data_IF_140586359844
#
_entry.id   IF_140586359844
#
_cell.length_a   1.000
_cell.length_b   1.000
_cell.length_c   1.000
_cell.angle_alpha   90.00
_cell.angle_beta   90.00
_cell.angle_gamma   90.00
#
_symmetry.space_group_name_H-M   'P 1'
#
loop_
_entity.id
_entity.type
_entity.pdbx_description
1 polymer ?
#
# COMPACT_ATOMS: atom_id res chain seq x y z
N UNK A 1 -16.09 0.40 5.12
CA UNK A 1 -16.21 1.09 6.59
C UNK A 1 -15.17 0.44 7.21
N UNK A 2 -14.43 1.38 7.96
CA UNK A 2 -13.38 0.01 8.33
C UNK A 2 -12.73 1.55 9.95
N UNK A 3 -12.49 0.48 10.67
CA UNK A 3 -12.41 1.59 11.98
C UNK A 3 -10.32 1.98 11.74
N UNK A 4 -10.25 3.87 12.12
CA UNK A 4 -8.89 4.34 11.29
C UNK A 4 -7.56 3.11 11.79
N UNK A 5 -6.55 3.54 11.25
CA UNK A 5 -5.21 2.87 11.78
C UNK A 5 -4.43 3.82 12.92
N UNK A 6 -4.43 5.05 12.85
CA UNK A 6 -3.87 5.62 13.58
C UNK A 6 -4.66 6.09 14.77
N UNK A 7 -6.48 6.32 14.30
CA UNK A 7 -6.97 7.27 16.06
C UNK A 7 -8.24 6.07 16.08
N UNK A 8 -8.29 5.01 16.87
CA UNK A 8 -8.88 4.28 17.45
C UNK A 8 -10.12 4.94 17.78
N UNK A 9 -11.63 3.89 17.49
CA UNK A 9 -12.67 4.77 17.70
C UNK A 9 -13.32 5.10 16.88
N UNK A 10 -12.79 5.97 15.81
CA UNK A 10 -12.84 6.62 14.74
C UNK A 10 -13.01 6.03 13.51
N UNK A 11 -13.62 5.99 12.50
CA UNK A 11 -14.19 5.40 11.37
C UNK A 11 -14.52 5.89 10.03
N UNK A 12 -13.77 5.50 8.97
CA UNK A 12 -14.09 6.26 7.81
C UNK A 12 -14.60 5.92 6.77
N UNK A 13 -16.19 6.43 6.27
CA UNK A 13 -16.83 6.23 5.22
C UNK A 13 -15.94 7.38 3.98
N UNK A 14 -15.49 6.14 2.83
CA UNK A 14 -14.50 7.03 2.04
C UNK A 14 -15.44 6.36 0.54
N UNK A 15 -15.83 7.49 -0.18
CA UNK A 15 -16.79 7.23 -1.53
C UNK A 15 -16.19 8.03 -2.78
N UNK A 16 -15.74 7.60 -3.75
CA UNK A 16 -15.29 7.83 -4.84
C UNK A 16 -16.05 7.77 -6.21
N UNK A 17 -15.39 8.14 -7.02
CA UNK A 17 -15.87 8.14 -8.43
C UNK A 17 -15.59 6.34 -8.62
N UNK A 18 -16.19 5.76 -9.27
CA UNK A 18 -15.99 3.98 -9.96
C UNK A 18 -14.65 4.07 -10.59
N UNK A 19 -14.18 5.03 -11.45
CA UNK A 19 -12.94 4.55 -11.91
C UNK A 19 -11.62 5.29 -11.30
N UNK A 20 -12.08 6.40 -10.08
CA UNK A 20 -11.10 6.71 -8.98
C UNK A 20 -10.68 5.72 -8.01
N UNK A 21 -9.35 5.18 -8.25
CA UNK A 21 -8.93 4.34 -7.32
C UNK A 21 -7.05 4.20 -7.44
N UNK A 22 -6.53 4.24 -6.14
CA UNK A 22 -5.18 4.21 -6.47
C UNK A 22 -4.57 2.92 -7.27
N UNK A 23 -5.06 1.86 -8.06
CA UNK A 23 -4.84 1.18 -8.72
C UNK A 23 -5.26 1.61 -10.21
N UNK A 24 -5.87 2.23 -10.49
CA UNK A 24 -6.39 3.08 -11.51
C UNK A 24 -4.94 4.53 -11.75
N UNK A 25 -5.02 4.53 -10.75
CA UNK A 25 -3.78 5.89 -10.79
C UNK A 25 -2.97 4.97 -11.16
N UNK A 26 -1.95 3.93 -10.51
CA UNK A 26 -1.24 3.64 -10.76
C UNK A 26 -0.67 2.80 -12.41
N UNK A 27 -2.02 2.10 -12.35
CA UNK A 27 -1.04 1.43 -13.58
C UNK A 27 -1.89 2.67 -14.98
N UNK A 28 -1.91 3.63 -14.84
CA UNK A 28 -2.24 4.81 -15.82
C UNK A 28 -0.90 5.62 -15.81
N UNK A 29 -0.29 5.74 -14.31
CA UNK A 29 0.81 6.19 -13.87
C UNK A 29 2.45 5.08 -14.58
N UNK A 30 1.78 4.27 -14.30
CA UNK A 30 3.12 2.94 -15.03
C UNK A 30 3.40 3.03 -16.37
N UNK A 31 2.14 2.64 -16.73
CA UNK A 31 1.71 3.04 -18.73
C UNK A 31 2.54 4.38 -18.89
N UNK A 32 2.24 5.60 -18.50
CA UNK A 32 3.03 6.67 -19.08
C UNK A 32 4.62 7.04 -18.50
N UNK A 33 4.94 6.35 -17.72
CA UNK A 33 6.22 6.27 -17.31
C UNK A 33 6.90 5.00 -18.26
N UNK A 34 6.43 4.02 -19.05
CA UNK A 34 6.38 3.08 -19.78
C UNK A 34 7.67 2.59 -18.40
N UNK A 35 6.93 2.25 -16.85
CA UNK A 35 7.58 1.13 -16.05
C UNK A 35 6.56 -0.34 -16.45
N UNK A 36 7.01 -0.97 -16.40
CA UNK A 36 5.88 -2.20 -15.83
C UNK A 36 5.46 -2.11 -14.43
N UNK A 37 4.39 -2.70 -14.29
CA UNK A 37 3.87 -3.20 -12.93
C UNK A 37 4.50 -4.06 -12.24
N UNK A 38 5.02 -4.88 -12.76
CA UNK A 38 6.42 -5.68 -12.24
C UNK A 38 7.70 -5.41 -11.57
N UNK A 39 7.96 -4.34 -11.51
CA UNK A 39 8.92 -3.53 -11.15
C UNK A 39 8.39 -2.19 -9.92
N UNK A 40 7.51 -2.51 -10.16
CA UNK A 40 6.85 -1.40 -8.87
C UNK A 40 6.58 -2.16 -7.24
N UNK A 41 7.08 -1.17 -6.79
CA UNK A 41 6.75 -1.72 -4.95
C UNK A 41 5.84 -0.68 -4.44
N UNK A 42 4.47 -1.10 -4.03
CA UNK A 42 3.47 -0.32 -2.61
C UNK A 42 3.57 -0.24 -1.71
N UNK A 43 3.55 0.49 -0.78
CA UNK A 43 3.11 0.12 0.55
C UNK A 43 2.01 0.64 1.08
N UNK A 44 1.19 0.28 2.01
CA UNK A 44 -0.43 0.39 2.33
C UNK A 44 -0.31 -0.10 3.76
N UNK A 45 -2.16 0.28 4.12
CA UNK A 45 -2.53 0.06 5.82
C UNK A 45 -3.58 -0.17 5.61
N UNK A 46 -4.44 0.40 4.68
CA UNK A 46 -5.93 0.48 4.56
C UNK A 46 -6.64 0.01 3.06
N UNK A 47 -7.91 0.31 3.50
CA UNK A 47 -9.04 -0.81 2.56
C UNK A 47 -8.77 0.27 0.85
N UNK A 48 -8.19 1.35 1.30
CA UNK A 48 -8.50 2.29 -0.43
C UNK A 48 -7.00 1.64 -0.73
N UNK A 49 -5.95 0.53 -0.44
CA UNK A 49 -4.82 0.37 -0.77
C UNK A 49 -4.98 -0.75 -1.52
N UNK A 50 -6.14 -1.93 -1.42
CA UNK A 50 -6.25 -3.18 -2.23
C UNK A 50 -5.93 -3.70 -3.55
N UNK A 51 -6.70 -2.06 -4.20
CA UNK A 51 -6.50 -2.21 -5.40
C UNK A 51 -4.87 -2.16 -5.97
N UNK A 52 -4.40 -1.17 -5.77
CA UNK A 52 -2.68 -1.24 -5.91
C UNK A 52 -2.23 -2.29 -5.70
N UNK A 53 -2.27 -3.09 -4.63
CA UNK A 53 -1.86 -3.95 -3.93
C UNK A 53 -2.19 -5.02 -5.15
N UNK A 54 -3.27 -5.26 -5.46
CA UNK A 54 -3.51 -6.66 -6.99
C UNK A 54 -3.00 -6.31 -8.16
N UNK A 55 -2.66 -5.25 -8.67
CA UNK A 55 -1.54 -4.60 -9.42
C UNK A 55 0.12 -4.39 -9.52
N UNK A 56 0.20 -4.19 -8.17
CA UNK A 56 1.77 -3.73 -8.23
C UNK A 56 2.62 -4.85 -8.14
N UNK A 57 3.60 -5.10 -9.03
CA UNK A 57 4.32 -6.50 -8.61
C UNK A 57 5.09 -6.97 -7.36
N UNK A 58 4.99 -5.87 -6.36
CA UNK A 58 5.17 -6.22 -4.77
C UNK A 58 4.42 -4.98 -3.93
N UNK A 59 3.73 -5.87 -3.11
CA UNK A 59 2.80 -4.80 -2.24
C UNK A 59 3.13 -5.43 -0.92
N UNK A 60 3.17 -4.47 0.07
CA UNK A 60 4.02 -4.40 1.38
C UNK A 60 2.88 -3.53 2.27
N UNK A 61 2.80 -4.79 3.48
CA UNK A 61 1.51 -3.78 4.09
C UNK A 61 2.81 -3.50 5.82
N UNK A 62 2.30 -2.46 6.45
CA UNK A 62 3.12 -2.07 7.45
C UNK A 62 2.74 -2.83 8.77
N UNK A 63 2.94 -3.41 9.88
CA UNK A 63 2.08 -4.13 11.08
C UNK A 63 0.96 -3.46 11.41
N UNK A 64 0.58 -2.32 11.76
CA UNK A 64 -0.49 -1.11 11.96
C UNK A 64 -1.62 -0.94 10.70
N UNK A 65 -1.26 -2.02 9.81
CA UNK A 65 -2.34 -1.83 8.81
C UNK A 65 -3.38 -2.72 9.42
N UNK A 66 -4.99 -2.36 8.40
CA UNK A 66 -5.84 -3.46 8.47
C UNK A 66 -5.51 -4.91 8.59
N UNK A 67 -6.39 -5.97 8.99
CA UNK A 67 -6.01 -7.25 8.15
C UNK A 67 -6.49 -7.51 7.12
N UNK A 68 -7.02 -7.25 6.50
CA UNK A 68 -7.58 -7.37 5.37
C UNK A 68 -6.25 -6.71 4.28
N UNK A 69 -5.82 -5.86 4.52
CA UNK A 69 -4.51 -5.44 3.85
C UNK A 69 -3.38 -5.95 3.53
N UNK A 70 -2.95 -6.50 5.25
CA UNK A 70 -1.82 -7.82 5.50
C UNK A 70 -2.18 -8.70 4.74
N UNK A 71 -3.19 -9.56 4.96
CA UNK A 71 -3.77 -10.68 4.07
C UNK A 71 -3.59 -10.68 2.73
N UNK A 72 -3.35 -9.24 2.35
CA UNK A 72 -3.39 -9.39 0.39
C UNK A 72 -2.18 -8.95 0.15
N UNK A 73 -1.55 -8.41 1.20
CA UNK A 73 0.31 -8.33 0.93
C UNK A 73 1.45 -9.02 0.43
N UNK A 74 2.17 -9.12 0.03
CA UNK A 74 3.12 -10.31 -0.08
C UNK A 74 4.04 -10.18 0.69
N UNK A 75 4.29 -9.23 1.90
CA UNK A 75 5.14 -9.28 2.59
C UNK A 75 4.44 -8.70 3.59
N UNK A 76 4.45 -8.57 5.32
CA UNK A 76 4.19 -7.64 6.12
C UNK A 76 5.74 -7.32 6.69
N UNK A 77 5.55 -5.58 6.88
CA UNK A 77 7.13 -4.91 7.73
C UNK A 77 6.46 -4.46 9.19
N UNK A 78 7.67 -4.00 9.67
CA UNK A 78 7.57 -3.12 11.06
C UNK A 78 6.15 -2.16 11.01
N UNK A 79 6.30 -1.80 12.01
CA UNK A 79 4.82 -0.36 11.83
C UNK A 79 5.54 0.73 11.31
N UNK A 80 4.58 1.63 10.85
CA UNK A 80 4.94 2.95 10.39
C UNK A 80 5.48 3.68 11.64
N UNK A 81 4.97 3.76 13.21
CA UNK A 81 5.81 4.23 14.43
C UNK A 81 6.83 4.24 14.67
N UNK A 82 7.40 3.12 13.68
CA UNK A 82 9.22 2.52 13.82
C UNK A 82 9.98 2.97 12.63
N UNK A 83 9.09 4.12 11.74
CA UNK A 83 9.31 4.13 10.08
C UNK A 83 9.96 2.65 9.20
N UNK A 84 9.46 1.68 9.36
CA UNK A 84 9.39 0.33 8.29
C UNK A 84 9.32 0.94 7.28
N UNK A 85 8.68 1.43 6.40
CA UNK A 85 9.11 1.58 5.05
C UNK A 85 10.75 2.27 4.73
N UNK A 86 11.07 2.87 5.73
CA UNK A 86 12.08 3.98 5.44
C UNK A 86 13.54 2.64 5.54
N UNK A 87 13.13 2.25 6.49
CA UNK A 87 13.79 1.06 6.83
C UNK A 87 14.16 -0.69 5.78
N UNK A 88 13.05 -0.48 5.32
CA UNK A 88 12.92 -1.48 3.91
C UNK A 88 13.54 -0.77 2.72
N UNK A 89 13.16 0.55 2.53
CA UNK A 89 13.90 1.11 1.63
C UNK A 89 15.84 1.40 2.01
N UNK A 90 15.87 1.84 2.90
CA UNK A 90 17.71 1.40 2.90
C UNK A 90 18.06 -0.07 2.89
N UNK A 91 17.50 -0.93 3.41
CA UNK A 91 17.81 -2.53 3.07
C UNK A 91 17.76 -2.74 1.64
N UNK A 92 16.98 -2.22 1.05
CA UNK A 92 17.11 -2.58 -0.74
C UNK A 92 17.95 -1.67 -1.47
N UNK A 93 18.18 -0.58 -0.87
CA UNK A 93 19.37 0.46 -1.61
C UNK A 93 21.01 0.40 -1.01
N UNK A 94 21.07 0.42 0.49
CA UNK A 94 22.33 0.79 0.53
C UNK A 94 22.95 -0.57 1.19
N UNK A 95 22.03 -1.77 1.21
CA UNK A 95 22.53 -3.33 2.09
C UNK A 95 22.93 -3.83 0.89
N UNK A 96 22.58 -3.38 -0.35
CA UNK A 96 23.45 -4.23 -1.58
C UNK A 96 25.09 -4.18 -2.09
#
# INVERSE_FOLDING_TARGET
FAEDVSMKGYYWLQSFHQESSKGNMLETLAQKLEIPLERIVVFGDYLNDLDMFRVAGRAIAVENALPEVKESAHEIIGSNFQGAVLQYLEFIFLEK
#
